data_IF_227312290395
#
_entry.id   IF_227312290395
#
_cell.length_a   1.000
_cell.length_b   1.000
_cell.length_c   1.000
_cell.angle_alpha   90.00
_cell.angle_beta   90.00
_cell.angle_gamma   90.00
#
_symmetry.space_group_name_H-M   'P 1'
#
loop_
_entity.id
_entity.type
_entity.pdbx_description
1 polymer ?
#
# COMPACT_ATOMS: atom_id res chain seq x y z
N UNK A 1 -12.39 14.48 -5.80
CA UNK A 1 -11.12 14.71 -4.65
C UNK A 1 -10.37 14.30 -3.83
N UNK A 2 -9.32 14.29 -3.46
CA UNK A 2 -8.41 13.66 -2.51
C UNK A 2 -8.94 13.16 -1.52
N UNK A 3 -9.69 13.76 -0.68
CA UNK A 3 -9.44 13.53 0.19
C UNK A 3 -11.24 12.66 0.55
N UNK A 4 -11.74 12.48 -0.79
CA UNK A 4 -12.75 11.36 -0.37
C UNK A 4 -12.55 9.95 0.09
N UNK A 5 -10.94 9.95 -0.65
CA UNK A 5 -10.37 8.70 -0.19
C UNK A 5 -10.26 8.69 1.21
N UNK A 6 -10.31 9.22 2.31
CA UNK A 6 -10.15 8.92 3.33
C UNK A 6 -11.90 9.15 4.13
N UNK A 7 -12.88 9.16 3.67
CA UNK A 7 -13.57 9.52 4.41
C UNK A 7 -14.51 8.51 5.19
N UNK A 8 -13.76 7.30 5.48
CA UNK A 8 -13.89 6.60 6.84
C UNK A 8 -12.89 7.26 7.73
N UNK A 9 -12.32 8.61 7.86
CA UNK A 9 -11.20 8.83 8.43
C UNK A 9 -11.78 8.95 10.01
N UNK A 10 -13.06 9.50 9.99
CA UNK A 10 -13.71 9.97 11.36
C UNK A 10 -14.50 8.85 11.80
N UNK A 11 -13.43 7.83 12.42
CA UNK A 11 -14.53 7.06 13.21
C UNK A 11 -14.43 5.86 12.25
N UNK A 12 -13.41 5.87 11.41
CA UNK A 12 -13.96 4.45 10.26
C UNK A 12 -12.23 3.90 9.95
N UNK A 13 -12.42 2.59 9.39
CA UNK A 13 -11.17 2.24 8.23
C UNK A 13 -10.81 3.61 7.19
N UNK A 14 -9.66 4.14 6.83
CA UNK A 14 -9.24 4.74 5.53
C UNK A 14 -9.57 4.06 4.52
N UNK A 15 -9.87 4.39 3.04
CA UNK A 15 -9.74 3.33 1.84
C UNK A 15 -8.97 4.50 1.32
N UNK A 16 -8.05 3.83 0.37
CA UNK A 16 -7.04 4.58 -0.38
C UNK A 16 -6.78 3.81 -1.60
N UNK A 17 -7.13 4.38 -2.88
CA UNK A 17 -6.50 4.08 -3.84
C UNK A 17 -4.64 3.72 -4.32
N UNK A 18 -4.79 2.72 -4.75
CA UNK A 18 -3.65 2.57 -5.19
C UNK A 18 -2.90 1.89 -6.64
N UNK A 19 -2.89 2.88 -7.07
CA UNK A 19 -1.96 2.75 -8.68
C UNK A 19 -0.44 2.15 -9.26
N UNK A 20 -0.96 1.08 -10.03
CA UNK A 20 0.93 0.37 -10.30
C UNK A 20 1.21 1.09 -11.36
N UNK A 21 2.52 1.57 -11.34
CA UNK A 21 3.09 2.65 -11.77
C UNK A 21 4.26 1.84 -12.71
N UNK A 22 4.76 0.53 -11.55
CA UNK A 22 5.83 -0.60 -12.40
C UNK A 22 5.16 -2.27 -11.73
N UNK A 23 5.30 -2.60 -12.95
CA UNK A 23 4.80 -4.04 -13.06
C UNK A 23 6.07 -4.70 -12.64
N UNK A 24 5.85 -5.90 -11.53
CA UNK A 24 6.88 -6.50 -11.26
C UNK A 24 7.53 -7.83 -12.43
N UNK A 25 7.72 -8.49 -12.16
CA UNK A 25 8.96 -9.62 -12.65
C UNK A 25 9.68 -10.41 -11.89
N UNK A 26 10.06 -11.90 -12.59
CA UNK A 26 10.85 -12.46 -11.69
C UNK A 26 12.41 -11.61 -11.29
N UNK A 27 12.71 -10.50 -11.73
CA UNK A 27 14.08 -9.66 -11.36
C UNK A 27 13.37 -8.50 -11.00
N UNK A 28 12.30 -8.14 -10.88
CA UNK A 28 12.11 -6.14 -10.76
C UNK A 28 10.72 -6.34 -9.89
N UNK A 29 11.05 -5.04 -8.93
CA UNK A 29 9.79 -5.21 -7.94
C UNK A 29 8.52 -4.47 -8.73
N UNK A 30 7.67 -5.12 -8.10
CA UNK A 30 6.06 -3.67 -8.80
C UNK A 30 6.19 -2.88 -7.46
N UNK A 31 5.82 -1.56 -8.71
CA UNK A 31 5.76 -0.58 -7.28
C UNK A 31 4.50 -0.11 -7.67
N UNK A 32 3.72 0.35 -7.18
CA UNK A 32 2.11 0.98 -6.58
C UNK A 32 2.48 2.55 -6.24
N UNK A 33 1.71 3.47 -6.09
CA UNK A 33 1.95 4.97 -5.87
C UNK A 33 0.41 4.70 -5.14
N UNK A 34 0.19 5.92 -4.16
CA UNK A 34 -0.66 6.49 -3.19
C UNK A 34 -0.65 7.51 -3.33
N UNK A 35 -2.17 8.46 -3.19
CA UNK A 35 -2.05 9.84 -2.73
C UNK A 35 -1.36 10.53 -2.00
N UNK A 36 -0.46 11.51 -2.33
CA UNK A 36 0.38 12.21 -1.45
C UNK A 36 0.42 12.48 -0.14
N UNK A 37 -1.12 12.86 0.55
CA UNK A 37 -1.26 13.14 1.41
C UNK A 37 -1.71 12.03 2.47
N UNK A 38 -1.56 10.80 1.71
CA UNK A 38 -1.91 9.46 2.88
C UNK A 38 -1.62 9.86 4.47
N UNK A 39 -0.20 10.05 4.07
CA UNK A 39 0.60 9.70 5.49
C UNK A 39 0.16 11.11 6.22
N UNK A 40 -0.17 12.14 5.87
CA UNK A 40 -0.32 13.51 6.86
C UNK A 40 -1.99 13.18 7.91
N UNK A 41 -2.69 12.40 6.99
CA UNK A 41 -3.99 11.95 7.41
C UNK A 41 -3.68 10.68 8.28
N UNK A 42 -2.76 9.96 9.02
CA UNK A 42 -3.03 8.55 8.62
C UNK A 42 -2.13 8.61 10.63
N UNK A 43 -1.10 9.22 10.37
CA UNK A 43 -0.41 9.39 11.50
C UNK A 43 0.77 8.48 11.10
N UNK A 44 1.10 8.13 12.29
CA UNK A 44 2.41 6.94 12.33
C UNK A 44 2.22 5.14 12.12
N UNK A 45 0.93 4.97 12.92
CA UNK A 45 0.83 3.46 12.52
C UNK A 45 -0.66 3.66 12.63
N UNK A 46 -1.27 2.54 11.96
CA UNK A 46 -2.81 2.67 11.86
C UNK A 46 -3.22 0.90 10.93
N UNK A 47 -4.61 1.26 10.57
CA UNK A 47 -5.06 0.09 9.58
C UNK A 47 -5.32 0.80 8.59
N UNK A 48 -5.22 -0.20 7.16
CA UNK A 48 -6.26 0.94 6.30
C UNK A 48 -6.35 0.15 5.50
N UNK A 49 -7.38 0.01 4.22
CA UNK A 49 -7.68 -0.86 3.02
C UNK A 49 -7.30 0.17 2.20
N UNK A 50 -6.69 -0.88 1.20
CA UNK A 50 -6.18 -0.32 -0.06
C UNK A 50 -7.04 -1.06 -1.02
N UNK A 51 -6.88 -0.06 -2.21
CA UNK A 51 -7.79 -0.75 -3.44
C UNK A 51 -6.68 -0.73 -4.45
N UNK A 52 -6.10 -2.19 -4.92
CA UNK A 52 -4.77 -1.66 -5.78
C UNK A 52 -5.66 -2.19 -7.02
N UNK A 53 -5.34 -1.13 -8.21
CA UNK A 53 -5.71 -1.53 -9.63
C UNK A 53 -5.31 -2.45 -10.22
N UNK A 54 -4.32 -3.13 -9.46
CA UNK A 54 -3.48 -3.99 -11.02
C UNK A 54 -2.99 -5.30 -9.63
N UNK A 55 -3.31 -6.33 -10.67
CA UNK A 55 -2.29 -7.50 -10.28
C UNK A 55 -1.21 -8.23 -10.81
N UNK A 56 -0.35 -8.51 -9.66
CA UNK A 56 1.12 -8.47 -9.98
C UNK A 56 1.21 -10.43 -9.88
N UNK A 57 1.63 -11.32 -10.35
CA UNK A 57 1.69 -12.70 -10.41
C UNK A 57 2.55 -13.22 -10.12
N UNK A 58 4.07 -12.08 -10.48
CA UNK A 58 5.34 -12.81 -10.00
C UNK A 58 6.07 -11.22 -9.69
N UNK A 59 7.23 -11.32 -8.79
CA UNK A 59 7.76 -10.16 -8.38
C UNK A 59 8.76 -10.54 -7.47
N UNK A 60 10.00 -9.47 -7.11
CA UNK A 60 10.63 -9.60 -6.11
C UNK A 60 10.52 -9.19 -5.05
N UNK A 61 9.79 -8.11 -5.02
CA UNK A 61 9.35 -7.43 -4.09
C UNK A 61 7.75 -6.85 -4.12
N UNK A 62 7.22 -5.62 -3.50
CA UNK A 62 6.12 -4.52 -3.25
C UNK A 62 6.89 -3.30 -3.17
N UNK A 63 6.48 -2.59 -3.89
CA UNK A 63 6.96 -1.32 -2.95
C UNK A 63 5.82 -0.13 -2.94
N UNK A 64 5.10 0.46 -2.67
CA UNK A 64 4.30 1.70 -1.99
C UNK A 64 5.26 2.91 -2.17
N UNK A 65 4.91 3.70 -3.10
CA UNK A 65 5.60 5.32 -3.20
C UNK A 65 4.54 6.29 -2.37
N UNK A 66 4.69 6.89 -1.87
CA UNK A 66 3.90 7.83 -1.13
C UNK A 66 4.83 8.86 -1.12
N UNK A 67 4.41 10.34 -1.99
CA UNK A 67 5.04 11.63 -1.86
C UNK A 67 6.44 11.56 -1.82
N UNK A 68 7.16 10.63 -2.93
CA UNK A 68 8.47 10.58 -3.23
C UNK A 68 9.02 9.38 -2.29
N UNK A 69 8.50 8.81 -1.03
CA UNK A 69 9.00 8.11 -0.15
C UNK A 69 8.67 6.79 -0.74
N UNK A 70 9.36 5.98 -0.50
CA UNK A 70 9.56 4.16 -0.89
C UNK A 70 8.94 3.34 0.57
N UNK A 71 8.24 2.97 0.25
CA UNK A 71 8.35 1.95 1.30
C UNK A 71 7.97 0.09 0.78
N UNK A 72 8.36 -0.35 1.60
CA UNK A 72 8.62 -2.02 1.36
C UNK A 72 6.78 -2.30 1.59
N UNK A 73 5.85 -3.16 0.94
CA UNK A 73 4.79 -3.55 1.14
C UNK A 73 5.03 -5.15 1.42
N UNK A 74 5.24 -5.69 2.85
CA UNK A 74 5.30 -7.55 3.29
C UNK A 74 4.15 -7.94 3.55
N UNK A 75 4.62 -9.29 3.29
CA UNK A 75 3.43 -9.99 3.72
C UNK A 75 3.16 -10.08 5.04
N UNK A 76 2.22 -10.93 5.76
CA UNK A 76 1.64 -11.02 7.27
C UNK A 76 3.03 -11.31 7.87
N UNK A 77 3.67 -12.16 7.35
CA UNK A 77 4.77 -12.73 8.12
C UNK A 77 6.05 -11.30 7.91
N UNK A 78 5.50 -10.84 7.04
CA UNK A 78 7.05 -9.60 7.57
C UNK A 78 7.64 -9.77 6.38
N UNK A 79 7.92 -10.40 5.56
CA UNK A 79 8.24 -11.13 3.61
C UNK A 79 7.97 -10.16 3.15
N UNK A 80 9.34 -10.27 2.29
CA UNK A 80 8.73 -9.46 1.12
C UNK A 80 7.91 -10.53 0.12
N UNK A 81 6.65 -9.74 -0.43
CA UNK A 81 5.48 -10.15 -1.20
C UNK A 81 6.15 -10.14 -2.78
N UNK A 82 5.60 -10.76 -3.00
CA UNK A 82 5.81 -11.58 -4.48
C UNK A 82 4.28 -11.88 -5.22
N UNK A 83 3.81 -11.74 -4.78
CA UNK A 83 2.43 -11.35 -5.67
C UNK A 83 1.06 -10.79 -4.87
N UNK A 84 0.28 -10.33 -5.80
CA UNK A 84 -0.94 -9.84 -4.89
C UNK A 84 -1.83 -9.51 -6.24
N UNK A 85 -3.48 -9.86 -4.95
CA UNK A 85 -4.17 -10.02 -6.55
C UNK A 85 -4.98 -8.16 -6.61
N UNK A 86 -5.46 -8.34 -7.75
CA UNK A 86 -5.98 -6.48 -7.63
C UNK A 86 -7.29 -6.38 -6.75
N UNK A 87 -8.12 -5.66 -6.28
CA UNK A 87 -9.05 -5.45 -5.31
C UNK A 87 -8.38 -4.71 -4.14
N UNK A 88 -9.60 -5.17 -3.42
CA UNK A 88 -9.49 -4.52 -1.87
C UNK A 88 -8.05 -5.53 -1.01
N UNK A 89 -7.84 -4.72 -0.36
CA UNK A 89 -6.74 -5.28 1.14
C UNK A 89 -6.57 -5.07 2.00
N UNK A 90 -6.18 -5.48 2.92
CA UNK A 90 -6.35 -4.62 4.54
C UNK A 90 -4.80 -4.64 4.71
N UNK A 91 -4.13 -3.51 5.16
CA UNK A 91 -3.01 -3.15 5.18
C UNK A 91 -2.96 -2.53 6.71
N UNK A 92 -1.36 -2.96 7.30
CA UNK A 92 -1.48 -2.07 8.46
C UNK A 92 -0.14 -1.14 8.12
N UNK A 93 -0.12 -0.24 7.87
CA UNK A 93 0.45 1.40 7.93
C UNK A 93 1.72 1.45 9.21
N UNK A 94 3.02 1.28 8.73
CA UNK A 94 3.65 1.80 9.94
C UNK A 94 4.72 2.23 9.31
N UNK A 95 4.51 3.36 9.85
CA UNK A 95 5.63 5.12 9.23
C UNK A 95 7.07 5.23 10.36
N UNK A 96 6.85 4.81 11.24
CA UNK A 96 8.10 4.87 12.08
C UNK A 96 9.27 4.15 11.88
N UNK A 97 8.59 2.93 11.18
CA UNK A 97 9.37 1.71 10.81
C UNK A 97 9.38 1.61 9.11
N UNK A 98 8.64 2.72 8.30
CA UNK A 98 8.53 2.73 7.10
C UNK A 98 8.47 1.45 6.20
N UNK A 99 7.16 0.94 6.55
CA UNK A 99 6.86 -0.32 6.03
C UNK A 99 5.23 -0.42 6.05
N UNK A 100 4.58 -1.05 5.10
CA UNK A 100 3.04 -1.80 5.23
C UNK A 100 3.51 -3.03 4.85
N UNK A 101 2.53 -3.83 5.80
CA UNK A 101 2.22 -5.21 5.99
C UNK A 101 0.76 -5.52 5.88
N UNK A 102 0.82 -6.78 4.69
CA UNK A 102 -0.25 -6.91 4.07
C UNK A 102 -1.07 -7.86 5.46
N UNK A 103 -2.27 -7.80 5.80
CA UNK A 103 -3.12 -8.78 6.81
C UNK A 103 -4.32 -10.02 5.76
N UNK A 104 -4.59 -8.96 5.24
CA UNK A 104 -5.22 -9.95 4.21
C UNK A 104 -5.31 -9.88 2.65
#
# INVERSE_FOLDING_TARGET
MAYNEFIGNRGGIPLVAATQTTAGSSTANAVFSMPNHTFRVMGVAGIMVINFNAATTTATGFEMMVNNVTLPLLSSNGEALTALTAGLHIVVFDKQNNKLQLIV
#
